data_IF_802862054617
#
_entry.id   IF_802862054617
#
_cell.length_a   1.000
_cell.length_b   1.000
_cell.length_c   1.000
_cell.angle_alpha   90.00
_cell.angle_beta   90.00
_cell.angle_gamma   90.00
#
_symmetry.space_group_name_H-M   'P 1'
#
loop_
_entity.id
_entity.type
_entity.pdbx_description
1 polymer ?
#
# COMPACT_ATOMS: atom_id res chain seq x y z
N UNK A 1 -35.56 19.06 5.84
CA UNK A 1 -35.43 19.69 7.26
C UNK A 1 -34.02 18.79 8.00
N UNK A 2 -33.57 19.74 8.72
CA UNK A 2 -32.09 19.52 9.76
C UNK A 2 -32.44 19.08 10.57
N UNK A 3 -31.71 17.78 10.68
CA UNK A 3 -31.99 17.10 11.95
C UNK A 3 -30.95 17.92 13.30
N UNK A 4 -31.95 17.85 14.31
CA UNK A 4 -31.49 18.41 15.53
C UNK A 4 -30.65 17.50 15.78
N UNK A 5 -28.95 17.29 15.61
CA UNK A 5 -27.94 16.72 16.26
C UNK A 5 -27.63 17.31 17.45
N UNK A 6 -28.36 16.81 18.70
CA UNK A 6 -27.66 16.78 20.21
C UNK A 6 -26.53 17.27 20.56
N UNK A 7 -27.04 18.68 20.95
CA UNK A 7 -26.55 19.45 21.85
C UNK A 7 -25.91 19.10 23.36
N UNK A 8 -25.22 17.96 23.32
CA UNK A 8 -25.44 17.47 25.28
C UNK A 8 -23.85 17.43 25.43
N UNK A 9 -23.17 16.95 24.61
CA UNK A 9 -21.69 16.65 24.98
C UNK A 9 -20.81 18.64 24.50
N UNK A 10 -21.17 19.33 24.79
CA UNK A 10 -20.68 20.79 24.45
C UNK A 10 -19.76 21.54 25.63
N UNK A 11 -19.71 20.27 26.53
CA UNK A 11 -19.23 20.54 27.24
C UNK A 11 -17.73 19.88 27.70
N UNK A 12 -17.06 19.80 26.38
CA UNK A 12 -15.72 18.93 26.53
C UNK A 12 -14.64 19.68 27.66
N UNK A 13 -14.13 18.78 28.31
CA UNK A 13 -13.07 19.08 28.92
C UNK A 13 -11.96 19.77 28.06
N UNK A 14 -11.76 20.81 28.00
CA UNK A 14 -10.41 21.46 27.68
C UNK A 14 -9.10 21.40 28.50
N UNK A 15 -8.37 21.10 27.73
CA UNK A 15 -7.17 20.91 28.34
C UNK A 15 -6.05 21.81 27.47
N UNK A 16 -5.15 22.72 28.13
CA UNK A 16 -4.06 23.13 27.41
C UNK A 16 -3.80 22.56 26.28
N UNK A 17 -3.45 22.99 25.23
CA UNK A 17 -2.58 22.86 23.89
C UNK A 17 -1.43 21.84 24.10
N UNK A 18 -0.51 22.46 25.01
CA UNK A 18 0.72 22.19 25.62
C UNK A 18 0.80 20.35 26.27
N UNK A 19 -0.43 20.61 26.95
CA UNK A 19 -0.83 19.19 27.71
C UNK A 19 -1.14 17.74 26.34
N UNK A 20 -1.75 18.05 25.26
CA UNK A 20 -1.91 17.73 24.49
C UNK A 20 -1.29 16.68 24.24
N UNK A 21 -0.16 16.70 23.46
CA UNK A 21 0.84 15.94 23.48
C UNK A 21 1.27 14.83 24.63
N UNK A 22 1.07 15.23 25.83
CA UNK A 22 1.72 14.77 26.51
C UNK A 22 0.37 13.26 26.98
N UNK A 23 -0.80 14.21 27.36
CA UNK A 23 -2.12 13.40 27.02
C UNK A 23 -1.94 12.04 26.20
N UNK A 24 -1.58 12.71 24.85
CA UNK A 24 -1.96 11.95 23.70
C UNK A 24 -0.68 10.54 23.83
N UNK A 25 0.36 10.69 24.43
CA UNK A 25 1.52 10.00 24.35
C UNK A 25 1.51 8.89 25.29
N UNK A 26 0.58 9.21 26.46
CA UNK A 26 0.19 8.66 27.70
C UNK A 26 -1.23 7.86 27.28
N UNK A 27 -2.07 8.01 26.91
CA UNK A 27 -3.29 7.52 26.70
C UNK A 27 -3.47 6.79 25.37
N UNK A 28 -1.95 7.24 24.59
CA UNK A 28 -2.21 6.15 23.22
C UNK A 28 -1.42 5.13 22.98
N UNK A 29 -1.47 4.23 21.98
CA UNK A 29 -0.30 3.19 21.58
C UNK A 29 -0.63 3.27 20.26
N UNK A 30 0.55 2.95 19.88
CA UNK A 30 0.72 2.01 17.94
C UNK A 30 0.75 0.22 18.86
N UNK A 31 -1.07 -0.07 17.90
CA UNK A 31 -1.13 -2.02 17.97
C UNK A 31 -0.06 -2.23 17.03
N UNK A 32 0.88 -2.50 17.34
CA UNK A 32 1.49 -3.71 16.34
C UNK A 32 1.23 -5.10 15.94
N UNK A 33 0.28 -5.40 16.30
CA UNK A 33 -0.63 -6.78 16.40
C UNK A 33 -1.54 -6.65 14.99
N UNK A 34 -1.44 -5.46 13.95
CA UNK A 34 -1.80 -5.12 13.49
C UNK A 34 -1.55 -5.40 12.04
N UNK A 35 -0.18 -4.68 12.07
CA UNK A 35 0.74 -4.72 11.77
C UNK A 35 1.48 -6.12 10.93
N UNK A 36 1.65 -7.28 12.25
CA UNK A 36 1.86 -8.56 12.01
C UNK A 36 0.35 -9.14 11.26
N UNK A 37 -0.31 -8.70 11.40
CA UNK A 37 -1.83 -9.40 10.40
C UNK A 37 -1.61 -9.75 8.86
N UNK A 38 -0.85 -8.15 8.30
CA UNK A 38 -0.89 -7.83 6.79
C UNK A 38 0.85 -8.71 6.59
N UNK A 39 0.41 -7.70 4.84
CA UNK A 39 2.23 -7.92 4.81
C UNK A 39 2.88 -6.94 5.42
N UNK A 40 4.09 -7.56 6.67
CA UNK A 40 4.66 -6.55 7.07
C UNK A 40 6.34 -7.80 6.68
N UNK A 41 7.62 -6.74 6.70
CA UNK A 41 8.88 -6.89 7.38
C UNK A 41 9.61 -7.05 8.10
N UNK A 42 10.36 -7.89 8.68
CA UNK A 42 11.30 -7.17 9.54
C UNK A 42 12.50 -6.14 9.67
N UNK A 43 12.59 -5.15 10.20
CA UNK A 43 13.36 -4.10 10.23
C UNK A 43 14.86 -4.53 9.57
N UNK A 44 15.49 -5.54 10.19
CA UNK A 44 16.43 -6.40 9.48
C UNK A 44 16.53 -7.18 8.23
N UNK A 45 15.82 -7.49 7.86
CA UNK A 45 15.43 -7.96 6.55
C UNK A 45 15.67 -6.76 4.93
N UNK A 46 15.25 -5.76 5.46
CA UNK A 46 15.19 -4.56 5.08
C UNK A 46 16.35 -3.57 5.03
N UNK A 47 17.17 -3.73 6.35
CA UNK A 47 18.77 -3.11 6.72
C UNK A 47 19.69 -3.13 5.73
N UNK A 48 20.30 -3.55 4.74
CA UNK A 48 20.77 -4.24 3.71
C UNK A 48 20.68 -3.97 2.43
N UNK A 49 19.28 -3.86 2.04
CA UNK A 49 18.53 -3.13 0.81
C UNK A 49 18.51 -1.80 0.93
N UNK A 50 17.98 -0.92 2.08
CA UNK A 50 17.72 -0.26 2.77
C UNK A 50 18.82 1.21 1.96
N UNK A 51 19.70 1.11 2.31
CA UNK A 51 20.96 1.55 2.27
C UNK A 51 21.42 1.80 0.77
N UNK A 52 21.22 0.94 -0.04
CA UNK A 52 20.94 0.67 -1.83
C UNK A 52 19.46 1.49 -1.94
N UNK A 53 18.44 1.54 -1.46
CA UNK A 53 17.59 1.93 -1.77
C UNK A 53 17.41 3.24 -1.98
N UNK A 54 17.51 4.01 -0.45
CA UNK A 54 17.76 5.05 0.11
C UNK A 54 19.09 5.96 -0.61
N UNK A 55 20.04 5.22 -0.54
CA UNK A 55 21.08 6.04 -0.69
C UNK A 55 22.12 5.76 -2.30
N UNK A 56 22.52 7.64 -2.75
CA UNK A 56 23.26 7.40 -3.64
C UNK A 56 24.61 6.86 -3.35
N UNK A 57 25.12 6.15 -4.05
CA UNK A 57 26.80 6.05 -3.82
C UNK A 57 27.92 6.98 -3.98
N UNK A 58 28.49 7.58 -2.29
CA UNK A 58 29.81 8.03 -2.73
C UNK A 58 30.45 8.29 -3.37
N UNK A 59 30.70 8.51 -4.15
CA UNK A 59 31.56 8.85 -5.40
C UNK A 59 32.27 10.29 -5.99
N UNK A 60 33.21 10.17 -5.48
CA UNK A 60 34.07 11.29 -5.81
C UNK A 60 34.10 12.18 -7.46
N UNK A 61 33.38 13.40 -7.25
CA UNK A 61 32.97 14.20 -8.30
C UNK A 61 34.18 14.11 -9.51
N UNK A 62 34.82 13.40 -10.03
CA UNK A 62 35.72 13.45 -11.36
C UNK A 62 35.28 12.92 -12.64
N UNK A 63 34.42 12.14 -13.08
CA UNK A 63 34.13 11.79 -14.39
C UNK A 63 32.89 12.41 -14.73
N UNK A 64 32.33 13.16 -15.51
CA UNK A 64 31.33 13.87 -15.96
C UNK A 64 30.79 12.83 -16.86
N UNK A 65 29.79 11.57 -16.17
CA UNK A 65 29.17 11.11 -16.99
C UNK A 65 28.13 11.32 -17.19
N UNK A 66 28.00 11.10 -18.68
CA UNK A 66 26.57 12.07 -19.34
C UNK A 66 25.39 10.88 -18.98
N UNK A 67 24.08 11.41 -19.32
CA UNK A 67 23.07 10.41 -18.65
C UNK A 67 22.50 10.36 -20.04
N UNK A 68 23.28 10.48 -21.34
CA UNK A 68 23.13 10.43 -22.95
C UNK A 68 22.00 11.57 -23.39
N UNK A 69 20.14 10.74 -23.43
CA UNK A 69 19.42 11.33 -24.35
C UNK A 69 19.10 12.55 -22.86
N UNK A 70 18.55 12.24 -22.22
CA UNK A 70 18.17 13.03 -20.96
C UNK A 70 19.39 13.94 -20.06
N UNK A 71 20.21 14.13 -20.76
CA UNK A 71 21.18 15.49 -20.53
C UNK A 71 20.38 16.58 -21.42
N UNK A 72 19.56 16.22 -21.98
CA UNK A 72 19.35 17.10 -23.29
C UNK A 72 17.45 17.94 -22.70
N UNK A 73 16.70 17.14 -21.91
CA UNK A 73 16.17 17.60 -21.19
C UNK A 73 15.84 18.26 -20.01
N UNK A 74 15.33 19.63 -20.20
CA UNK A 74 15.41 20.47 -18.68
C UNK A 74 14.73 19.32 -17.21
N UNK A 75 15.01 20.20 -16.44
CA UNK A 75 15.17 19.35 -14.96
C UNK A 75 13.67 18.70 -14.90
N UNK A 76 12.91 20.15 -15.14
CA UNK A 76 11.37 19.84 -15.01
C UNK A 76 10.76 19.07 -15.50
N UNK A 77 10.59 18.04 -16.76
CA UNK A 77 10.07 17.30 -17.61
C UNK A 77 10.96 15.87 -17.26
N UNK A 78 12.19 16.36 -16.59
CA UNK A 78 12.85 14.94 -16.28
C UNK A 78 12.31 13.86 -14.74
N UNK A 79 12.01 15.44 -14.09
CA UNK A 79 11.23 15.16 -12.55
C UNK A 79 9.69 14.63 -13.32
N UNK A 80 8.96 14.89 -14.07
CA UNK A 80 7.54 14.72 -14.51
C UNK A 80 7.64 13.19 -15.31
N UNK A 81 8.60 13.01 -15.95
CA UNK A 81 9.02 11.58 -16.57
C UNK A 81 9.13 10.55 -15.05
N UNK A 82 9.85 10.53 -14.24
CA UNK A 82 10.35 9.95 -13.16
C UNK A 82 9.18 9.40 -12.03
N UNK A 83 8.32 10.88 -12.11
CA UNK A 83 6.67 11.03 -11.60
C UNK A 83 6.08 9.64 -11.57
N UNK A 84 6.03 9.67 -13.03
CA UNK A 84 4.87 8.92 -13.84
C UNK A 84 5.55 7.62 -14.50
N UNK A 85 6.73 7.38 -13.72
CA UNK A 85 7.43 6.02 -14.23
C UNK A 85 6.48 4.69 -13.02
N UNK A 86 6.06 4.18 -13.63
CA UNK A 86 6.02 2.96 -12.57
C UNK A 86 6.90 2.63 -11.71
N UNK A 87 7.09 2.07 -10.34
CA UNK A 87 8.06 1.67 -9.61
C UNK A 87 8.70 0.76 -10.09
N UNK A 88 8.61 -0.44 -10.80
CA UNK A 88 9.56 -1.26 -11.36
C UNK A 88 9.92 -0.84 -12.41
N UNK A 89 9.38 0.61 -13.44
CA UNK A 89 10.21 1.10 -14.49
C UNK A 89 11.66 2.22 -13.62
N UNK A 90 10.77 2.65 -12.69
CA UNK A 90 12.20 3.85 -12.01
C UNK A 90 12.74 2.76 -11.73
N UNK A 91 12.95 1.55 -10.24
CA UNK A 91 13.98 1.12 -10.16
C UNK A 91 14.89 0.37 -11.05
N UNK A 92 14.30 -0.05 -12.35
CA UNK A 92 15.42 -0.14 -13.25
C UNK A 92 15.96 0.71 -13.63
N UNK A 93 15.30 1.78 -13.86
CA UNK A 93 16.33 3.11 -14.55
C UNK A 93 17.13 3.55 -13.58
N UNK A 94 16.63 3.63 -12.06
CA UNK A 94 17.64 4.00 -10.88
C UNK A 94 19.40 2.49 -11.29
N UNK A 95 18.97 1.42 -11.84
CA UNK A 95 20.01 0.85 -11.89
C UNK A 95 20.91 1.16 -13.44
N UNK A 96 20.36 1.50 -14.39
CA UNK A 96 20.99 2.13 -15.53
C UNK A 96 22.17 2.38 -15.60
N UNK A 97 22.18 3.77 -14.89
CA UNK A 97 23.47 4.70 -14.89
C UNK A 97 23.19 5.43 -13.50
N UNK A 98 24.60 5.50 -13.78
CA UNK A 98 24.51 7.27 -11.59
C UNK A 98 24.20 8.19 -11.84
N UNK A 99 24.32 8.84 -13.22
CA UNK A 99 23.10 10.17 -13.00
C UNK A 99 22.04 10.10 -12.97
N UNK A 100 21.26 8.84 -13.59
CA UNK A 100 19.65 8.29 -13.70
C UNK A 100 19.41 8.30 -11.55
N UNK A 101 20.00 7.31 -11.41
CA UNK A 101 20.01 7.15 -10.05
C UNK A 101 20.37 8.40 -9.34
N UNK A 102 21.45 9.01 -9.25
CA UNK A 102 21.19 10.77 -8.48
C UNK A 102 19.81 11.52 -8.19
N UNK A 103 19.60 11.41 -10.40
CA UNK A 103 18.46 12.64 -10.26
C UNK A 103 17.29 11.70 -9.54
N UNK A 104 17.00 10.13 -9.83
CA UNK A 104 15.47 9.88 -9.36
C UNK A 104 15.96 10.09 -7.39
N UNK A 105 17.55 9.81 -7.04
CA UNK A 105 17.71 9.78 -5.59
C UNK A 105 17.23 11.24 -4.66
N UNK A 106 17.36 12.54 -5.85
CA UNK A 106 17.03 13.77 -5.50
C UNK A 106 15.69 13.94 -5.25
N UNK A 107 14.61 13.24 -6.08
CA UNK A 107 13.75 13.69 -5.58
C UNK A 107 13.04 13.32 -4.30
N UNK A 108 11.79 14.75 -3.72
CA UNK A 108 11.64 14.35 -2.61
C UNK A 108 10.70 13.38 -2.42
N UNK A 109 9.41 13.19 -3.37
CA UNK A 109 8.65 12.00 -3.34
C UNK A 109 9.53 10.82 -3.44
N UNK A 110 10.46 10.57 -4.22
CA UNK A 110 11.28 9.02 -4.06
C UNK A 110 11.73 9.00 -2.82
N UNK A 111 12.22 10.27 -2.21
CA UNK A 111 12.91 9.72 -0.90
C UNK A 111 11.72 9.99 0.68
N UNK A 112 10.97 10.22 0.33
CA UNK A 112 9.51 10.25 1.25
C UNK A 112 9.11 8.59 1.20
N UNK A 113 9.03 7.77 -0.20
CA UNK A 113 8.85 6.70 -0.34
C UNK A 113 10.08 5.41 0.22
N UNK A 114 10.91 5.85 -0.25
CA UNK A 114 11.96 5.20 0.36
C UNK A 114 12.50 4.86 1.98
N UNK A 115 11.62 5.88 2.41
CA UNK A 115 12.70 6.16 3.80
C UNK A 115 11.05 5.98 4.67
N UNK A 116 10.15 6.30 4.47
CA UNK A 116 8.66 5.64 4.94
C UNK A 116 8.00 4.40 4.53
N UNK A 117 7.99 4.15 3.29
CA UNK A 117 7.23 3.26 2.36
C UNK A 117 7.88 2.55 1.94
N UNK A 118 8.59 1.80 2.66
CA UNK A 118 9.57 0.71 2.37
C UNK A 118 9.03 -0.36 2.45
N UNK A 119 8.43 -0.68 2.96
CA UNK A 119 7.74 -2.21 2.96
C UNK A 119 6.41 -2.20 2.10
N UNK A 120 5.84 -1.26 2.20
CA UNK A 120 5.18 -1.20 0.10
C UNK A 120 5.50 -1.25 -0.73
N UNK A 121 6.81 -0.85 -0.84
CA UNK A 121 7.50 -0.98 -1.80
C UNK A 121 8.18 -1.91 -2.18
N UNK A 122 8.89 -2.99 -0.98
CA UNK A 122 8.73 -3.86 -0.83
C UNK A 122 8.20 -4.98 -1.38
N UNK A 123 6.68 -4.73 -0.71
CA UNK A 123 5.40 -5.56 -1.03
C UNK A 123 5.09 -5.92 -2.20
N UNK A 124 5.26 -4.55 -3.09
CA UNK A 124 4.87 -4.27 -4.99
C UNK A 124 5.96 -5.15 -5.61
N UNK A 125 7.09 -4.76 -5.05
CA UNK A 125 8.14 -5.77 -5.97
C UNK A 125 8.15 -7.22 -5.71
N UNK A 126 8.25 -7.65 -4.09
CA UNK A 126 7.87 -8.99 -3.92
C UNK A 126 6.52 -9.54 -4.60
N UNK A 127 5.83 -9.00 -4.66
CA UNK A 127 4.49 -9.80 -5.03
C UNK A 127 4.12 -9.23 -7.18
N UNK A 128 5.26 -8.64 -7.29
CA UNK A 128 4.99 -8.13 -9.08
C UNK A 128 3.73 -7.58 -9.23
N UNK A 129 3.63 -6.41 -8.47
CA UNK A 129 2.45 -5.51 -8.81
C UNK A 129 3.16 -4.17 -9.20
N UNK A 130 4.55 -4.42 -8.57
CA UNK A 130 5.16 -2.62 -8.63
C UNK A 130 5.26 -2.43 -10.32
N UNK A 131 4.50 -2.82 -11.43
CA UNK A 131 3.81 -2.13 -12.45
C UNK A 131 2.64 -1.45 -12.62
N UNK A 132 1.70 -1.34 -11.99
CA UNK A 132 0.38 -1.02 -11.58
C UNK A 132 0.48 0.63 -10.47
N UNK A 133 1.74 0.62 -10.60
CA UNK A 133 1.93 2.22 -8.96
C UNK A 133 2.77 3.15 -10.09
N UNK A 134 2.25 4.06 -9.89
CA UNK A 134 3.76 4.66 -10.67
C UNK A 134 4.24 5.58 -9.22
N UNK A 135 5.52 6.29 -9.51
CA UNK A 135 5.88 7.04 -8.44
C UNK A 135 4.99 7.96 -7.82
N UNK A 136 4.35 8.79 -8.40
CA UNK A 136 3.80 9.82 -8.00
C UNK A 136 2.10 9.32 -7.26
N UNK A 137 1.32 8.18 -7.52
CA UNK A 137 0.61 7.52 -7.19
C UNK A 137 0.90 6.77 -5.22
N UNK A 138 2.20 6.37 -5.75
CA UNK A 138 2.79 5.92 -4.57
C UNK A 138 2.95 6.64 -3.76
N UNK A 139 3.59 8.40 -3.84
CA UNK A 139 3.84 8.92 -3.12
C UNK A 139 2.87 10.03 -2.45
N UNK A 140 0.87 9.89 -3.45
CA UNK A 140 -0.22 10.61 -2.85
C UNK A 140 -0.37 9.35 -2.07
N UNK A 141 -0.77 8.55 -2.48
CA UNK A 141 -1.16 7.27 -1.10
C UNK A 141 -0.45 7.35 0.29
N UNK A 142 0.87 7.36 0.60
CA UNK A 142 2.07 7.69 1.56
C UNK A 142 1.55 9.09 2.12
N UNK A 143 0.95 9.96 1.42
CA UNK A 143 0.93 11.68 2.02
C UNK A 143 -0.71 11.71 2.21
N UNK A 144 -2.00 10.51 1.98
CA UNK A 144 -3.28 10.43 2.34
C UNK A 144 -3.72 9.31 3.64
N UNK A 145 -4.31 10.05 4.64
CA UNK A 145 -4.58 9.77 5.97
C UNK A 145 -5.70 8.58 5.83
N UNK A 146 -6.87 9.08 4.80
CA UNK A 146 -7.76 8.86 4.91
C UNK A 146 -7.79 7.02 4.23
N UNK A 147 -8.56 6.26 4.74
CA UNK A 147 -9.59 5.44 4.07
C UNK A 147 -10.69 5.32 3.01
N UNK A 148 -10.24 4.62 1.88
CA UNK A 148 -11.41 4.71 0.80
C UNK A 148 -12.41 4.21 0.70
N UNK A 149 -12.55 3.43 2.31
CA UNK A 149 -14.34 2.92 2.40
C UNK A 149 -14.74 4.08 3.58
N UNK A 150 -14.28 4.36 4.32
CA UNK A 150 -14.50 4.73 5.72
C UNK A 150 -14.41 6.45 5.64
N UNK A 151 -13.13 6.89 5.37
CA UNK A 151 -12.92 8.00 5.60
C UNK A 151 -11.95 8.48 7.07
N UNK A 152 -12.20 7.23 7.86
CA UNK A 152 -11.21 7.06 9.08
C UNK A 152 -9.83 6.71 8.60
N UNK A 153 -9.05 7.58 9.39
CA UNK A 153 -7.12 6.99 9.94
C UNK A 153 -6.93 5.45 8.94
N UNK A 154 -6.01 5.49 8.09
CA UNK A 154 -5.91 4.24 7.51
C UNK A 154 -4.17 4.27 7.70
N UNK A 155 -4.05 3.19 8.51
CA UNK A 155 -2.67 2.56 7.97
C UNK A 155 -2.18 1.83 7.34
N UNK A 156 -2.91 1.56 6.37
CA UNK A 156 -2.75 -0.16 5.45
C UNK A 156 -3.12 0.63 3.98
N UNK A 157 -2.59 -0.36 3.13
CA UNK A 157 -2.87 -0.16 1.92
C UNK A 157 -3.12 -1.52 0.67
N UNK A 158 -4.32 -1.66 0.59
CA UNK A 158 -4.16 -2.67 -0.96
C UNK A 158 -3.79 -2.64 -1.71
N UNK A 159 -2.21 -3.79 -2.25
CA UNK A 159 -1.71 -3.88 -3.13
C UNK A 159 -2.49 -3.98 -4.36
N UNK A 160 -3.24 -4.48 -4.99
CA UNK A 160 -4.00 -4.61 -5.61
C UNK A 160 -4.66 -3.25 -6.21
N UNK A 161 -5.45 -2.77 -5.29
CA UNK A 161 -5.91 -1.69 -5.96
C UNK A 161 -5.45 -0.48 -5.75
N UNK A 162 -4.60 -0.35 -4.85
CA UNK A 162 -3.20 0.78 -4.49
C UNK A 162 -4.15 1.55 -3.70
N UNK A 163 -5.31 1.34 -2.93
CA UNK A 163 -6.35 1.54 -2.17
C UNK A 163 -5.52 1.66 -0.42
N UNK A 164 -6.25 2.93 -0.04
CA UNK A 164 -5.62 3.52 1.82
C UNK A 164 -7.03 2.24 2.18
N UNK A 165 -6.52 1.59 3.30
CA UNK A 165 -8.11 1.40 4.22
C UNK A 165 -7.47 1.35 5.57
N UNK A 166 -8.27 1.24 6.68
CA UNK A 166 -8.10 1.17 7.97
C UNK A 166 -8.38 -0.85 8.16
N UNK A 167 -7.43 -0.57 9.59
CA UNK A 167 -7.73 -2.31 9.85
C UNK A 167 -9.55 -2.81 9.91
N UNK A 168 -10.15 -2.22 10.75
CA UNK A 168 -11.39 -2.23 10.89
C UNK A 168 -12.47 -2.47 9.52
N UNK A 169 -12.01 -1.46 8.02
CA UNK A 169 -12.65 -2.04 7.30
C UNK A 169 -12.16 -3.24 6.63
N UNK A 170 -10.70 -3.46 6.81
CA UNK A 170 -10.18 -4.68 6.40
C UNK A 170 -10.49 -5.99 7.06
N UNK A 171 -10.55 -5.95 8.06
CA UNK A 171 -11.27 -7.05 9.45
C UNK A 171 -12.68 -7.23 8.84
N UNK A 172 -13.72 -6.61 8.73
CA UNK A 172 -15.04 -6.37 8.13
C UNK A 172 -15.42 -6.56 7.13
N UNK A 173 -14.13 -7.45 6.06
CA UNK A 173 -14.55 -7.24 4.89
C UNK A 173 -15.09 -6.73 3.55
N UNK A 174 -14.42 -5.36 4.09
CA UNK A 174 -15.31 -4.26 3.08
C UNK A 174 -15.20 -5.27 1.69
N UNK A 175 -15.88 -4.93 0.65
CA UNK A 175 -16.48 -5.91 -0.46
C UNK A 175 -14.91 -4.89 -1.84
N UNK A 176 -14.21 -3.85 -1.47
CA UNK A 176 -13.19 -3.60 -2.34
C UNK A 176 -11.78 -4.26 -2.03
N UNK A 177 -11.93 -4.42 -0.79
CA UNK A 177 -10.64 -5.16 -0.79
C UNK A 177 -10.44 -7.12 -0.13
N UNK A 178 -12.23 -7.31 -0.73
CA UNK A 178 -11.85 -8.51 -0.61
C UNK A 178 -10.97 -9.95 -1.74
N UNK A 179 -10.58 -10.64 -1.15
CA UNK A 179 -9.54 -11.75 -2.34
C UNK A 179 -10.34 -12.51 -2.46
N UNK A 180 -10.12 -13.74 -3.11
CA UNK A 180 -10.12 -14.73 -3.76
C UNK A 180 -9.00 -15.29 -4.15
N UNK A 181 -8.97 -16.85 -3.66
CA UNK A 181 -7.95 -18.00 -4.54
C UNK A 181 -8.49 -18.21 -5.77
N UNK A 182 -7.75 -17.48 -7.10
CA UNK A 182 -7.81 -18.05 -8.00
C UNK A 182 -8.22 -19.25 -8.53
N UNK A 183 -7.52 -20.80 -8.11
CA UNK A 183 -7.77 -21.99 -8.23
C UNK A 183 -9.08 -22.41 -7.55
N UNK A 184 -9.50 -21.93 -5.92
CA UNK A 184 -10.98 -22.06 -6.19
C UNK A 184 -12.12 -21.64 -6.46
N UNK A 185 -11.81 -20.03 -7.64
CA UNK A 185 -12.64 -20.16 -8.69
C UNK A 185 -12.76 -20.87 -9.50
N UNK A 186 -11.61 -21.01 -10.33
CA UNK A 186 -11.52 -22.48 -10.92
C UNK A 186 -12.32 -23.77 -11.17
N UNK A 187 -11.84 -24.10 -10.16
CA UNK A 187 -13.39 -25.49 -9.17
C UNK A 187 -14.31 -24.71 -9.68
N UNK A 188 -14.81 -24.01 -8.94
CA UNK A 188 -16.32 -23.51 -8.75
C UNK A 188 -16.99 -22.87 -9.45
N UNK A 189 -16.30 -22.04 -10.83
CA UNK A 189 -16.90 -21.71 -12.00
C UNK A 189 -16.73 -21.71 -13.42
N UNK A 190 -15.77 -22.56 -13.52
CA UNK A 190 -15.71 -23.28 -14.98
C UNK A 190 -14.45 -21.89 -15.85
N UNK A 191 -13.66 -21.06 -14.85
CA UNK A 191 -13.42 -20.11 -15.79
C UNK A 191 -12.07 -20.28 -16.55
N UNK A 192 -11.75 -19.97 -18.34
CA UNK A 192 -11.08 -20.44 -18.40
C UNK A 192 -9.35 -20.09 -18.52
N UNK A 193 -8.14 -20.41 -18.50
CA UNK A 193 -6.50 -19.85 -18.33
C UNK A 193 -6.41 -18.93 -19.29
N UNK A 194 -7.51 -18.86 -20.23
CA UNK A 194 -7.51 -17.53 -21.29
C UNK A 194 -8.10 -16.11 -20.51
N UNK A 195 -8.92 -16.31 -19.71
CA UNK A 195 -10.00 -14.88 -19.16
C UNK A 195 -8.86 -15.22 -18.03
N UNK A 196 -8.10 -15.43 -17.24
CA UNK A 196 -7.55 -14.75 -16.08
C UNK A 196 -6.38 -14.37 -16.49
N UNK A 197 -6.21 -14.27 -17.66
CA UNK A 197 -4.98 -13.26 -18.01
C UNK A 197 -5.57 -11.73 -18.04
N UNK A 198 -7.18 -11.42 -17.74
CA UNK A 198 -7.54 -10.00 -17.58
C UNK A 198 -7.82 -9.90 -16.37
N UNK A 199 -7.58 -10.81 -15.43
CA UNK A 199 -7.61 -10.46 -13.95
C UNK A 199 -6.19 -10.20 -13.49
N UNK A 200 -5.92 -9.34 -12.66
CA UNK A 200 -4.58 -8.77 -12.03
C UNK A 200 -4.42 -9.53 -10.62
N UNK A 201 -4.21 -10.58 -10.72
CA UNK A 201 -4.21 -11.67 -9.67
C UNK A 201 -1.93 -11.48 -9.71
N UNK A 202 -2.27 -12.20 -8.50
CA UNK A 202 -0.74 -12.31 -8.05
C UNK A 202 -0.34 -13.28 -6.82
N UNK A 203 0.70 -13.63 -6.92
CA UNK A 203 0.79 -14.71 -5.66
C UNK A 203 1.20 -13.94 -4.74
N UNK A 204 0.45 -13.74 -3.22
CA UNK A 204 0.59 -13.84 -2.05
C UNK A 204 2.31 -14.45 -1.29
N UNK A 205 2.61 -13.37 -0.54
CA UNK A 205 3.84 -13.68 -0.01
C UNK A 205 4.38 -15.06 1.41
N UNK A 206 4.66 -15.95 1.21
CA UNK A 206 4.91 -16.14 2.56
C UNK A 206 5.16 -15.64 3.73
N UNK A 207 4.15 -15.66 4.78
CA UNK A 207 4.18 -14.94 6.31
C UNK A 207 2.86 -14.95 7.42
N UNK A 208 3.07 -14.81 8.36
CA UNK A 208 2.20 -14.80 9.37
C UNK A 208 1.08 -13.50 9.20
N UNK A 209 0.10 -13.89 8.20
CA UNK A 209 -0.79 -12.86 8.08
C UNK A 209 -2.47 -12.51 9.20
N UNK A 210 -2.43 -13.62 10.24
CA UNK A 210 -3.37 -13.61 11.45
C UNK A 210 -2.88 -13.07 12.82
N UNK A 211 -3.55 -12.63 13.67
CA UNK A 211 -3.60 -12.34 14.70
C UNK A 211 -3.29 -13.36 15.83
N UNK A 212 -3.68 -14.88 15.27
CA UNK A 212 -3.49 -16.11 15.79
C UNK A 212 -2.37 -16.84 15.31
N UNK A 213 -1.69 -16.17 14.75
CA UNK A 213 0.03 -16.68 14.30
C UNK A 213 0.43 -17.86 13.72
N UNK A 214 -1.08 -18.26 12.78
CA UNK A 214 -0.83 -19.27 11.89
C UNK A 214 0.15 -18.50 10.34
N UNK A 215 1.00 -19.42 10.22
CA UNK A 215 2.37 -19.59 9.19
C UNK A 215 1.25 -19.84 7.87
N UNK A 216 1.47 -19.01 6.55
CA UNK A 216 1.16 -19.31 5.64
C UNK A 216 2.41 -19.48 4.98
N UNK A 217 2.88 -21.03 4.56
CA UNK A 217 3.68 -21.42 3.67
C UNK A 217 4.36 -20.90 2.43
N UNK A 218 2.79 -20.94 1.86
CA UNK A 218 3.25 -21.79 0.31
C UNK A 218 1.76 -20.00 -0.29
N UNK A 219 2.24 -19.71 -1.12
CA UNK A 219 1.87 -18.38 -2.37
C UNK A 219 1.00 -18.99 -3.24
N UNK A 220 -0.04 -18.26 -2.36
CA UNK A 220 -1.99 -18.35 -3.26
C UNK A 220 -1.88 -17.47 -4.14
N UNK A 221 -2.00 -17.79 -5.05
CA UNK A 221 -2.86 -16.93 -6.38
C UNK A 221 -3.75 -16.42 -6.15
N UNK A 222 -4.26 -15.24 -5.57
CA UNK A 222 -5.06 -14.25 -5.52
C UNK A 222 -5.49 -13.50 -6.34
N UNK A 223 -7.16 -12.94 -6.49
CA UNK A 223 -7.13 -11.90 -7.46
C UNK A 223 -8.56 -11.15 -6.53
N UNK A 224 -8.84 -9.90 -6.63
CA UNK A 224 -10.09 -8.93 -6.29
C UNK A 224 -11.58 -10.09 -6.57
N UNK A 225 -12.21 -9.63 -5.60
CA UNK A 225 -14.16 -9.99 -6.08
C UNK A 225 -14.51 -9.50 -6.49
N UNK A 226 -13.81 -8.45 -6.77
CA UNK A 226 -14.45 -7.09 -7.53
C UNK A 226 -14.12 -7.35 -9.19
N UNK A 227 -12.97 -7.50 -9.26
CA UNK A 227 -12.92 -8.34 -10.90
C UNK A 227 -13.13 -9.69 -11.42
N UNK A 228 -13.03 -10.17 -10.62
CA UNK A 228 -13.81 -11.89 -10.63
C UNK A 228 -14.97 -11.75 -11.09
N UNK A 229 -16.21 -10.94 -10.37
CA UNK A 229 -17.28 -11.01 -10.51
C UNK A 229 -17.67 -10.17 -11.90
N UNK A 230 -16.75 -9.05 -12.01
CA UNK A 230 -17.38 -8.71 -13.36
C UNK A 230 -16.73 -9.34 -14.38
N UNK A 231 -15.46 -10.44 -14.83
CA UNK A 231 -15.31 -11.29 -15.61
C UNK A 231 -16.04 -12.42 -15.83
N UNK A 232 -17.25 -12.63 -14.74
CA UNK A 232 -17.83 -13.59 -14.70
C UNK A 232 -19.19 -12.96 -14.91
N UNK A 233 -19.49 -11.94 -14.72
CA UNK A 233 -20.81 -11.32 -15.37
C UNK A 233 -20.84 -11.14 -17.10
N UNK A 234 -19.76 -10.56 -17.32
CA UNK A 234 -19.80 -10.17 -18.95
C UNK A 234 -19.20 -11.36 -19.55
N UNK A 235 -19.25 -12.72 -18.80
CA UNK A 235 -19.27 -14.03 -19.58
C UNK A 235 -20.28 -14.80 -19.60
N UNK A 236 -21.69 -14.49 -18.53
CA UNK A 236 -22.77 -14.53 -17.98
C UNK A 236 -24.15 -13.70 -17.93
N UNK A 237 -23.62 -13.09 -18.45
CA UNK A 237 -24.98 -11.80 -18.58
C UNK A 237 -25.93 -12.25 -19.40
N UNK A 238 -26.36 -13.11 -19.72
CA UNK A 238 -27.90 -13.93 -20.07
C UNK A 238 -28.33 -15.05 -19.05
N UNK A 239 -27.91 -15.49 -18.31
CA UNK A 239 -28.02 -16.59 -17.32
C UNK A 239 -27.28 -16.39 -15.88
N UNK A 240 -28.48 -15.67 -14.76
CA UNK A 240 -28.23 -15.97 -13.62
C UNK A 240 -28.18 -14.72 -12.76
N UNK A 241 -28.95 -14.00 -12.38
CA UNK A 241 -29.01 -13.10 -10.94
C UNK A 241 -28.81 -13.17 -9.52
N UNK A 242 -27.70 -14.26 -9.74
CA UNK A 242 -27.76 -14.94 -8.41
C UNK A 242 -26.34 -14.55 -7.84
N UNK A 243 -26.45 -13.51 -6.72
CA UNK A 243 -25.09 -13.39 -6.11
C UNK A 243 -23.94 -14.77 -5.98
N UNK A 244 -22.79 -14.57 -6.45
CA UNK A 244 -21.89 -15.66 -6.46
C UNK A 244 -21.62 -15.26 -4.91
N UNK A 245 -21.64 -16.72 -4.19
CA UNK A 245 -21.35 -16.71 -2.72
C UNK A 245 -20.30 -17.05 -2.69
N UNK A 246 -19.24 -16.12 -2.10
CA UNK A 246 -17.55 -16.26 -2.22
C UNK A 246 -17.78 -16.75 -0.73
N UNK A 247 -16.92 -17.68 -0.02
CA UNK A 247 -16.44 -17.79 1.00
C UNK A 247 -16.08 -16.73 1.88
N UNK A 248 -16.21 -16.01 2.99
CA UNK A 248 -15.31 -14.88 3.54
C UNK A 248 -14.17 -15.16 3.95
N UNK A 249 -13.44 -15.36 3.21
CA UNK A 249 -11.99 -15.85 3.98
C UNK A 249 -10.93 -14.08 3.96
N UNK A 250 -10.65 -13.38 5.06
CA UNK A 250 -10.52 -11.98 5.32
C UNK A 250 -9.09 -12.41 5.62
N UNK A 251 -8.41 -14.10 5.40
CA UNK A 251 -7.05 -13.93 5.41
C UNK A 251 -6.64 -13.49 4.07
N UNK A 252 -7.60 -13.68 2.97
CA UNK A 252 -6.62 -13.32 1.74
C UNK A 252 -6.42 -11.78 1.44
N UNK A 253 -7.62 -10.77 2.35
CA UNK A 253 -7.70 -9.55 2.33
C UNK A 253 -6.10 -9.31 2.86
N UNK A 254 -5.66 -9.79 3.84
CA UNK A 254 -4.60 -9.36 4.98
C UNK A 254 -3.20 -9.93 4.07
N UNK A 255 -3.24 -11.18 3.31
CA UNK A 255 -2.14 -11.23 2.16
C UNK A 255 -2.19 -9.89 1.03
N UNK A 256 -2.98 -9.58 0.89
CA UNK A 256 -3.25 -8.52 -0.38
C UNK A 256 -3.44 -6.83 0.39
N UNK A 257 -2.84 -6.93 1.69
CA UNK A 257 -2.38 -5.45 2.92
C UNK A 257 -1.43 -5.87 2.99
N UNK A 258 -0.39 -4.25 2.92
CA UNK A 258 0.77 -3.84 3.38
C UNK A 258 0.66 -2.69 4.66
N UNK A 259 1.38 -2.29 5.72
CA UNK A 259 1.34 -1.62 5.95
C UNK A 259 1.71 -0.37 5.61
N UNK A 260 0.98 0.71 5.78
CA UNK A 260 2.16 2.11 4.85
C UNK A 260 1.63 2.90 6.00
N UNK A 261 2.40 4.39 6.64
CA UNK A 261 2.14 4.91 7.42
C UNK A 261 1.44 6.37 6.51
N UNK A 262 0.89 7.32 6.96
CA UNK A 262 0.59 8.67 6.40
C UNK A 262 2.05 9.46 6.73
N UNK A 263 2.03 9.67 5.71
CA UNK A 263 3.75 10.77 5.68
C UNK A 263 3.04 12.57 5.49
N UNK A 264 3.12 13.23 6.09
CA UNK A 264 2.87 14.71 6.51
C UNK A 264 3.69 15.53 5.84
N UNK A 265 3.31 16.00 5.08
CA UNK A 265 4.34 16.89 3.90
C UNK A 265 4.86 18.51 4.40
N UNK A 266 4.03 19.00 5.00
CA UNK A 266 4.35 19.98 5.90
C UNK A 266 5.31 20.12 7.12
N UNK A 267 5.63 18.67 8.09
CA UNK A 267 5.97 18.10 8.72
C UNK A 267 7.43 17.34 8.78
N UNK A 268 7.43 16.64 7.74
CA UNK A 268 7.98 15.84 7.01
C UNK A 268 8.52 15.20 8.07
N UNK A 269 7.10 14.20 8.69
CA UNK A 269 6.83 13.15 9.85
C UNK A 269 5.79 11.98 9.02
N UNK A 270 6.29 11.10 9.62
CA UNK A 270 5.09 9.94 9.63
C UNK A 270 4.58 9.58 11.02
N UNK A 271 3.40 9.29 10.22
CA UNK A 271 2.45 8.79 11.24
C UNK A 271 1.81 7.25 11.39
N UNK A 272 2.13 5.92 12.11
CA UNK A 272 1.62 4.88 12.14
C UNK A 272 0.42 4.67 12.53
N UNK A 273 -0.47 5.92 12.86
CA UNK A 273 -1.55 5.78 13.30
C UNK A 273 -1.81 4.88 15.47
N UNK A 274 -2.43 5.46 16.04
CA UNK A 274 -2.65 5.35 17.21
C UNK A 274 -4.14 4.79 17.83
N UNK A 275 -4.12 4.05 18.79
CA UNK A 275 -4.75 3.36 19.65
C UNK A 275 -5.10 4.06 21.04
N UNK A 276 -6.74 3.91 21.66
CA UNK A 276 -6.19 4.17 23.22
C UNK A 276 -6.22 2.91 24.21
N UNK A 277 -5.41 3.55 24.73
CA UNK A 277 -4.69 2.61 25.91
C UNK A 277 -5.84 2.34 26.85
N UNK A 278 -6.83 2.27 26.75
CA UNK A 278 -8.34 1.93 27.53
C UNK A 278 -9.35 1.38 26.83
N UNK A 279 -9.18 1.10 25.78
CA UNK A 279 -10.16 0.27 24.62
C UNK A 279 -10.07 -1.14 25.78
#
# INVERSE_FOLDING_TARGET
MPLEYSEKYANGYQFPAEQAAAIIRTTSYHRKDFDLAVISFPDFEHQGVHTSISTSFPRSSSTSTSAGIFDQLPQELLNDIFLSLDINSLIKCRQVSLPLRQAIDSLPEYQAVSTHGINALCALLRTRLAYNVSLSEFYEALCTWKCSVCYQFAGFISLPAWRRCCFNCLDQGSAELQMLDVNRVYNSFNIREAETRKLTSFVTLPGTYTTTHSVENEGLTIASTGQISRTYHERYALQRTGRLGFPDDRTLAYMATCALPYYDRQNGTADYGMSCAAA
#
